data_IF_430278692992
#
_entry.id   IF_430278692992
#
_cell.length_a   1.000
_cell.length_b   1.000
_cell.length_c   1.000
_cell.angle_alpha   90.00
_cell.angle_beta   90.00
_cell.angle_gamma   90.00
#
_symmetry.space_group_name_H-M   'P 1'
#
loop_
_entity.id
_entity.type
_entity.pdbx_description
1 polymer ?
#
# COMPACT_ATOMS: atom_id res chain seq x y z
N UNK A 1 -18.83 4.36 8.77
CA UNK A 1 -17.55 3.01 8.69
C UNK A 1 -17.03 2.93 9.66
N UNK A 2 -16.66 1.78 9.72
CA UNK A 2 -15.52 1.32 10.99
C UNK A 2 -13.95 0.99 9.78
N UNK A 3 -13.05 1.48 10.64
CA UNK A 3 -11.71 1.15 9.92
C UNK A 3 -11.72 0.12 10.38
N UNK A 4 -10.74 -1.30 9.20
CA UNK A 4 -9.67 -1.80 9.94
C UNK A 4 -8.23 -1.57 10.39
N UNK A 5 -7.92 -1.71 11.15
CA UNK A 5 -6.82 -1.82 12.12
C UNK A 5 -6.04 -3.21 12.96
N UNK A 6 -4.71 -2.70 12.24
CA UNK A 6 -3.68 -3.55 12.87
C UNK A 6 -2.33 -2.70 13.08
N UNK A 7 -1.45 -3.42 13.73
CA UNK A 7 0.01 -3.11 13.84
C UNK A 7 0.59 -4.23 13.23
N UNK A 8 1.92 -3.35 12.47
CA UNK A 8 2.73 -3.70 11.56
C UNK A 8 3.97 -3.00 11.78
N UNK A 9 4.97 -3.91 11.13
CA UNK A 9 6.33 -3.45 11.65
C UNK A 9 7.28 -2.89 9.85
N UNK A 10 7.72 -2.26 9.82
CA UNK A 10 8.46 -2.02 8.39
C UNK A 10 9.63 -2.56 8.85
N UNK A 11 9.94 -3.95 7.77
CA UNK A 11 10.92 -4.33 7.58
C UNK A 11 12.19 -3.93 6.28
N UNK A 12 13.30 -4.20 6.66
CA UNK A 12 14.19 -3.60 5.39
C UNK A 12 15.01 -5.36 5.04
N UNK A 13 15.06 -5.19 4.33
CA UNK A 13 15.60 -6.26 3.41
C UNK A 13 16.94 -6.17 2.11
N UNK A 14 17.91 -6.28 2.55
CA UNK A 14 19.02 -5.85 1.25
C UNK A 14 19.07 -7.02 0.53
N UNK A 15 18.83 -6.76 -0.73
CA UNK A 15 18.99 -7.12 -2.15
C UNK A 15 20.24 -7.73 -2.20
N UNK A 16 20.16 -9.02 -2.64
CA UNK A 16 22.15 -9.59 -3.42
C UNK A 16 22.97 -8.46 -4.63
N UNK A 17 21.77 -7.62 -5.21
CA UNK A 17 21.80 -6.52 -6.39
C UNK A 17 22.66 -5.15 -5.80
N UNK A 18 22.65 -4.68 -4.07
CA UNK A 18 23.01 -4.24 -3.42
C UNK A 18 21.40 -3.22 -3.15
N UNK A 19 20.47 -3.41 -3.78
CA UNK A 19 19.20 -2.65 -3.90
C UNK A 19 18.62 -2.80 -2.39
N UNK A 20 18.29 -1.89 -1.83
CA UNK A 20 17.71 -1.96 -0.24
C UNK A 20 15.69 -2.11 -0.75
N UNK A 21 15.17 -2.95 -0.49
CA UNK A 21 13.63 -2.98 0.07
C UNK A 21 13.04 -2.56 1.21
N UNK A 22 11.98 -2.33 1.44
CA UNK A 22 10.98 -2.37 2.51
C UNK A 22 9.96 -3.29 2.52
N UNK A 23 9.87 -3.58 3.57
CA UNK A 23 8.35 -4.60 3.47
C UNK A 23 7.28 -4.37 4.52
N UNK A 24 6.27 -4.35 4.52
CA UNK A 24 4.96 -4.60 5.69
C UNK A 24 4.23 -5.81 5.23
N UNK A 25 4.61 -6.23 5.98
CA UNK A 25 3.16 -7.24 6.38
C UNK A 25 1.91 -6.83 6.79
N UNK A 26 0.71 -7.36 6.13
CA UNK A 26 -0.48 -7.06 5.94
C UNK A 26 -0.85 -8.29 6.99
N UNK A 27 -1.45 -7.84 8.55
CA UNK A 27 -2.16 -8.66 9.61
C UNK A 27 -2.73 -9.73 9.19
N UNK A 28 -2.71 -11.09 8.99
CA UNK A 28 -3.83 -11.69 8.79
C UNK A 28 -5.47 -11.85 9.14
N UNK A 29 -5.34 -10.94 10.21
CA UNK A 29 -6.89 -10.37 10.96
C UNK A 29 -7.40 -9.19 10.15
N UNK A 30 -6.46 -8.80 9.20
CA UNK A 30 -7.12 -7.79 7.95
C UNK A 30 -6.88 -8.41 6.95
N UNK A 31 -5.96 -9.35 6.53
CA UNK A 31 -6.18 -9.34 5.22
C UNK A 31 -7.29 -10.92 4.85
N UNK A 32 -7.78 -11.28 6.14
CA UNK A 32 -9.28 -12.14 6.00
C UNK A 32 -10.23 -11.54 6.20
N UNK A 33 -10.58 -10.52 6.87
CA UNK A 33 -11.59 -9.79 6.63
C UNK A 33 -12.21 -9.55 4.95
N UNK A 34 -13.59 -9.87 5.63
CA UNK A 34 -14.45 -9.71 4.20
C UNK A 34 -14.36 -8.23 3.70
N UNK A 35 -13.57 -7.34 3.84
CA UNK A 35 -14.26 -5.58 3.44
C UNK A 35 -12.92 -5.04 3.10
N UNK A 36 -11.83 -6.07 3.52
CA UNK A 36 -10.74 -6.43 2.80
C UNK A 36 -10.29 -5.76 1.54
N UNK A 37 -10.17 -4.55 0.99
CA UNK A 37 -10.43 -4.24 -0.69
C UNK A 37 -9.09 -5.49 -1.94
N UNK A 38 -7.94 -5.43 -0.92
CA UNK A 38 -6.57 -5.55 -1.77
C UNK A 38 -6.44 -7.25 -2.04
N UNK A 39 -6.34 -7.36 -3.26
CA UNK A 39 -5.94 -9.01 -3.56
C UNK A 39 -4.47 -9.37 -4.28
N UNK A 40 -4.03 -10.07 -4.36
CA UNK A 40 -2.58 -10.79 -5.02
C UNK A 40 -3.14 -10.00 -6.55
N UNK A 41 -2.12 -9.13 -6.57
CA UNK A 41 -1.92 -8.94 -8.09
C UNK A 41 -2.21 -7.86 -8.72
N UNK A 42 -2.72 -6.98 -7.65
CA UNK A 42 -3.34 -5.63 -7.62
C UNK A 42 -2.49 -5.03 -7.73
N UNK A 43 -2.55 -3.31 -8.81
CA UNK A 43 -1.66 -2.61 -8.85
C UNK A 43 -1.61 -1.70 -7.69
N UNK A 44 -0.61 -0.99 -7.39
CA UNK A 44 -0.27 -0.10 -6.21
C UNK A 44 0.22 0.69 -6.17
N UNK A 45 -0.33 2.05 -6.47
CA UNK A 45 0.43 3.32 -5.80
C UNK A 45 0.76 3.77 -4.25
N UNK A 46 1.98 3.96 -4.62
CA UNK A 46 2.71 3.76 -2.83
C UNK A 46 2.73 5.57 -2.86
N UNK A 47 2.61 6.66 -2.02
CA UNK A 47 2.92 7.90 -2.05
C UNK A 47 3.37 8.64 -0.44
N UNK A 48 3.98 9.52 -0.08
CA UNK A 48 4.26 9.66 1.54
C UNK A 48 4.28 10.64 1.51
N UNK A 49 3.37 11.49 2.53
CA UNK A 49 3.52 12.79 3.23
C UNK A 49 4.26 12.88 3.88
N UNK A 50 5.18 13.66 3.59
CA UNK A 50 6.32 14.16 5.07
C UNK A 50 5.90 15.03 5.87
N UNK A 51 4.69 16.02 5.46
CA UNK A 51 4.26 17.11 6.16
C UNK A 51 3.29 16.54 7.43
N UNK A 52 2.78 15.05 7.28
CA UNK A 52 2.11 14.38 8.14
C UNK A 52 2.74 12.93 8.62
N UNK A 53 3.82 12.70 7.97
CA UNK A 53 4.74 11.02 8.40
C UNK A 53 3.53 10.22 7.90
N UNK A 54 2.77 10.10 6.88
CA UNK A 54 2.16 8.99 6.61
C UNK A 54 2.55 8.81 5.37
N UNK A 55 2.64 7.33 5.06
CA UNK A 55 2.37 6.44 3.56
C UNK A 55 1.06 5.59 3.61
N UNK A 56 0.30 6.06 2.08
CA UNK A 56 -0.70 5.99 1.71
C UNK A 56 -0.64 5.02 0.26
N UNK A 57 -1.06 3.80 0.60
CA UNK A 57 -1.30 2.95 -0.28
C UNK A 57 -2.38 2.79 -0.73
N UNK A 58 -2.75 3.14 -2.43
CA UNK A 58 -4.13 3.03 -2.78
C UNK A 58 -3.47 1.99 -4.12
N UNK A 59 -5.02 1.71 -4.69
CA UNK A 59 -5.11 0.66 -6.04
C UNK A 59 -4.98 1.70 -7.23
N UNK A 60 -4.26 1.06 -8.03
CA UNK A 60 -4.07 1.97 -9.61
C UNK A 60 -5.38 1.77 -9.66
N UNK A 61 -6.26 2.23 -9.91
CA UNK A 61 -7.74 2.32 -10.88
C UNK A 61 -7.64 2.67 -12.39
N UNK A 62 -7.55 1.89 -13.03
CA UNK A 62 -7.77 2.31 -14.77
C UNK A 62 -8.12 3.76 -15.08
N UNK A 63 -8.89 3.63 -14.08
CA UNK A 63 -9.84 5.21 -14.22
C UNK A 63 -8.86 6.44 -13.41
N UNK A 64 -7.73 6.25 -12.91
CA UNK A 64 -7.40 7.39 -12.46
C UNK A 64 -6.26 8.15 -13.57
N UNK A 65 -5.58 7.22 -14.79
CA UNK A 65 -5.36 7.91 -16.23
C UNK A 65 -6.04 8.66 -16.97
N UNK A 66 -7.35 8.60 -16.99
CA UNK A 66 -8.51 9.40 -17.45
C UNK A 66 -8.41 10.49 -17.17
N UNK A 67 -8.50 10.78 -15.92
CA UNK A 67 -8.12 11.97 -14.79
C UNK A 67 -7.47 12.97 -14.99
N UNK A 68 -5.71 12.45 -15.47
CA UNK A 68 -5.40 13.60 -15.65
C UNK A 68 -4.45 13.84 -17.10
N UNK A 69 -5.33 13.52 -17.96
CA UNK A 69 -5.45 13.63 -19.33
C UNK A 69 -6.08 14.88 -19.78
N UNK A 70 -6.75 15.40 -18.52
CA UNK A 70 -7.76 16.47 -19.07
C UNK A 70 -7.54 18.02 -18.09
N UNK A 71 -6.29 18.07 -18.03
CA UNK A 71 -5.69 19.17 -17.62
C UNK A 71 -4.68 19.84 -18.51
#
# INVERSE_FOLDING_TARGET
MEMLKAKSHLRKKIHVSGNEYYYIHIPAKLAHDSQFPFKEGDELAISVDVNSSRMIIEKVSRRSARSRRKR
#
